data_IF_353801450874
#
_entry.id   IF_353801450874
#
_cell.length_a   1.000
_cell.length_b   1.000
_cell.length_c   1.000
_cell.angle_alpha   90.00
_cell.angle_beta   90.00
_cell.angle_gamma   90.00
#
_symmetry.space_group_name_H-M   'P 1'
#
loop_
_entity.id
_entity.type
_entity.pdbx_description
1 polymer ?
#
# COMPACT_ATOMS: atom_id res chain seq x y z
N UNK A 1 -20.83 -22.93 6.25
CA UNK A 1 -19.10 -22.23 6.03
C UNK A 1 -18.39 -23.12 7.17
N UNK A 2 -16.80 -22.64 6.32
CA UNK A 2 -16.12 -22.98 7.21
C UNK A 2 -15.98 -21.54 8.61
N UNK A 3 -15.15 -22.50 9.70
CA UNK A 3 -15.23 -21.23 10.69
C UNK A 3 -14.53 -20.33 10.72
N UNK A 4 -15.10 -18.79 10.73
CA UNK A 4 -14.26 -17.65 10.38
C UNK A 4 -14.53 -17.41 9.22
N UNK A 5 -15.07 -17.73 8.30
CA UNK A 5 -15.41 -17.15 6.82
C UNK A 5 -16.67 -16.70 7.15
N UNK A 6 -16.84 -14.86 6.45
CA UNK A 6 -17.99 -14.37 6.57
C UNK A 6 -18.33 -13.64 5.12
N UNK A 7 -19.71 -13.93 4.56
CA UNK A 7 -19.97 -13.64 2.89
C UNK A 7 -21.46 -12.39 3.21
N UNK A 8 -21.22 -11.40 2.65
CA UNK A 8 -21.86 -10.32 2.74
C UNK A 8 -21.97 -10.30 1.32
N UNK A 9 -23.23 -9.67 1.02
CA UNK A 9 -24.24 -9.74 -0.86
C UNK A 9 -25.03 -8.45 -0.63
N UNK A 10 -24.94 -7.16 -1.24
CA UNK A 10 -25.48 -6.37 -1.20
C UNK A 10 -25.84 -5.81 -2.63
N UNK A 11 -27.01 -4.96 -3.02
CA UNK A 11 -27.76 -5.02 -4.34
C UNK A 11 -27.97 -3.46 -4.09
N UNK A 12 -27.02 -2.67 -5.35
CA UNK A 12 -27.42 -1.00 -4.99
C UNK A 12 -27.99 -0.61 -6.18
N UNK A 13 -29.00 0.62 -5.66
CA UNK A 13 -29.59 1.19 -7.26
C UNK A 13 -29.40 2.41 -6.79
N UNK A 14 -29.18 2.89 -8.27
CA UNK A 14 -29.41 4.96 -8.45
C UNK A 14 -30.68 5.14 -7.25
N UNK A 15 -30.62 6.43 -7.08
CA UNK A 15 -32.18 6.71 -6.82
C UNK A 15 -32.65 7.50 -7.84
N UNK A 16 -33.87 6.99 -7.76
CA UNK A 16 -34.80 6.93 -9.52
C UNK A 16 -34.73 6.07 -10.26
N UNK A 17 -34.17 4.85 -10.43
CA UNK A 17 -33.84 3.89 -10.96
C UNK A 17 -34.35 2.87 -10.43
N UNK A 18 -35.60 2.52 -10.68
CA UNK A 18 -35.99 1.21 -10.36
C UNK A 18 -36.25 0.18 -11.34
N UNK A 19 -35.29 -0.13 -12.02
CA UNK A 19 -35.07 -1.15 -12.98
C UNK A 19 -33.81 -2.25 -12.41
N UNK A 20 -34.33 -3.60 -12.39
CA UNK A 20 -33.53 -4.49 -11.92
C UNK A 20 -32.07 -4.73 -12.80
N UNK A 21 -32.37 -3.72 -13.97
CA UNK A 21 -31.75 -4.52 -15.09
C UNK A 21 -30.31 -3.56 -15.14
N UNK A 22 -30.38 -2.16 -14.23
CA UNK A 22 -29.51 -1.34 -13.90
C UNK A 22 -28.82 -1.39 -12.26
N UNK A 23 -28.87 -2.83 -11.34
CA UNK A 23 -28.80 -2.93 -10.92
C UNK A 23 -27.63 -3.26 -10.31
N UNK A 24 -26.21 -2.43 -9.49
CA UNK A 24 -25.32 -3.21 -8.94
C UNK A 24 -25.17 -4.09 -8.04
N UNK A 25 -24.85 -5.34 -8.31
CA UNK A 25 -24.25 -6.43 -7.60
C UNK A 25 -23.31 -6.16 -6.95
N UNK A 26 -22.95 -6.36 -5.56
CA UNK A 26 -21.51 -6.65 -4.61
C UNK A 26 -21.67 -7.77 -3.96
N UNK A 27 -21.01 -8.72 -4.15
CA UNK A 27 -21.14 -9.89 -3.13
C UNK A 27 -19.41 -9.97 -2.34
N UNK A 28 -19.47 -9.91 -1.05
CA UNK A 28 -17.69 -10.23 -0.53
C UNK A 28 -17.90 -11.46 -0.06
N UNK A 29 -16.76 -12.18 0.45
CA UNK A 29 -16.28 -13.04 1.21
C UNK A 29 -15.10 -13.35 1.37
N UNK A 30 -14.91 -13.40 2.85
CA UNK A 30 -13.58 -13.41 3.27
C UNK A 30 -13.41 -14.64 4.29
N UNK A 31 -12.26 -15.27 4.59
CA UNK A 31 -12.03 -16.56 5.02
C UNK A 31 -10.38 -16.63 5.40
N UNK A 32 -10.30 -17.18 6.40
CA UNK A 32 -8.97 -17.50 7.29
C UNK A 32 -8.96 -18.88 6.30
N UNK A 33 -7.64 -19.10 5.64
CA UNK A 33 -7.04 -19.82 4.88
C UNK A 33 -5.54 -20.32 5.08
N UNK A 34 -5.08 -21.38 5.04
CA UNK A 34 -3.87 -21.40 5.33
C UNK A 34 -2.57 -20.54 6.01
N UNK A 35 -3.26 -20.36 7.23
CA UNK A 35 -2.73 -19.25 8.19
C UNK A 35 -2.71 -17.80 7.69
N UNK A 36 -3.55 -17.51 6.51
CA UNK A 36 -3.56 -15.98 6.37
C UNK A 36 -5.08 -15.74 5.91
N UNK A 37 -5.45 -14.57 5.87
CA UNK A 37 -6.67 -14.10 5.28
C UNK A 37 -7.28 -14.05 4.17
N UNK A 38 -7.74 -14.67 3.29
CA UNK A 38 -8.10 -14.71 2.20
C UNK A 38 -9.34 -14.03 2.01
N UNK A 39 -9.38 -12.75 0.81
CA UNK A 39 -10.90 -12.00 0.32
C UNK A 39 -10.86 -12.21 -1.08
N UNK A 40 -12.80 -12.16 -1.60
CA UNK A 40 -13.24 -12.20 -2.73
C UNK A 40 -14.22 -10.90 -2.89
N UNK A 41 -14.23 -10.04 -3.38
CA UNK A 41 -15.15 -9.12 -3.85
C UNK A 41 -15.47 -9.37 -5.03
N UNK A 42 -16.42 -9.23 -6.12
CA UNK A 42 -17.63 -9.20 -6.85
C UNK A 42 -18.73 -7.93 -7.36
N UNK A 43 -18.29 -7.82 -7.87
CA UNK A 43 -19.18 -6.20 -8.38
C UNK A 43 -19.59 -6.14 -9.47
N UNK A 44 -20.52 -5.90 -9.91
CA UNK A 44 -20.71 -5.64 -11.04
C UNK A 44 -22.69 -5.76 -11.74
N UNK A 45 -22.99 -5.35 -13.07
CA UNK A 45 -24.21 -5.30 -13.19
C UNK A 45 -24.25 -6.57 -14.73
N UNK A 46 -25.24 -6.15 -15.66
CA UNK A 46 -25.66 -6.82 -17.05
C UNK A 46 -24.32 -6.51 -17.68
N UNK A 47 -23.59 -5.61 -17.53
CA UNK A 47 -22.88 -4.87 -18.62
C UNK A 47 -21.04 -4.93 -18.37
N UNK A 48 -21.17 -4.76 -17.09
CA UNK A 48 -19.72 -4.77 -16.54
C UNK A 48 -19.71 -5.74 -15.20
N UNK A 49 -18.32 -6.41 -15.13
CA UNK A 49 -18.29 -7.27 -14.04
C UNK A 49 -16.85 -6.49 -13.48
N UNK A 50 -16.38 -6.76 -12.52
CA UNK A 50 -15.23 -6.29 -11.90
C UNK A 50 -14.88 -7.28 -10.61
N UNK A 51 -13.76 -8.08 -10.81
CA UNK A 51 -13.68 -9.31 -9.43
C UNK A 51 -12.01 -8.55 -8.76
N UNK A 52 -12.44 -8.69 -7.42
CA UNK A 52 -11.10 -8.42 -6.79
C UNK A 52 -10.77 -9.65 -5.69
N UNK A 53 -9.48 -10.49 -5.83
CA UNK A 53 -9.19 -11.73 -4.93
C UNK A 53 -8.26 -10.90 -4.11
N UNK A 54 -7.29 -11.07 -2.80
CA UNK A 54 -6.97 -10.64 -1.60
C UNK A 54 -6.14 -12.04 -1.20
N UNK A 55 -5.30 -11.70 -0.79
CA UNK A 55 -4.43 -13.46 0.14
C UNK A 55 -3.36 -12.10 1.21
N UNK A 56 -3.34 -12.17 2.41
CA UNK A 56 -2.33 -11.93 2.89
C UNK A 56 -1.79 -12.17 4.33
N UNK A 57 -1.01 -12.73 4.94
CA UNK A 57 -0.61 -13.91 5.88
C UNK A 57 1.01 -12.76 6.25
N UNK A 58 1.04 -13.36 7.54
CA UNK A 58 2.83 -13.08 8.18
C UNK A 58 3.50 -14.38 7.79
N UNK A 59 4.53 -13.70 7.30
CA UNK A 59 5.85 -14.72 7.11
C UNK A 59 7.30 -14.27 7.80
N UNK A 60 7.85 -14.76 7.92
CA UNK A 60 9.04 -14.86 8.71
C UNK A 60 9.17 -13.20 9.42
N UNK A 61 8.34 -12.64 10.55
CA UNK A 61 7.89 -11.44 11.24
C UNK A 61 8.07 -10.50 10.01
N UNK A 62 7.57 -10.68 9.26
CA UNK A 62 6.57 -9.35 8.02
C UNK A 62 5.33 -10.03 7.55
N UNK A 63 5.00 -9.57 6.57
CA UNK A 63 3.38 -9.29 6.20
C UNK A 63 3.80 -9.69 4.90
N UNK A 64 2.97 -10.57 3.89
CA UNK A 64 2.92 -10.52 2.74
C UNK A 64 1.89 -10.52 2.35
N UNK A 65 1.50 -9.68 1.32
CA UNK A 65 -0.11 -9.18 0.74
C UNK A 65 -0.33 -9.52 -0.73
N UNK A 66 -0.73 -10.59 -1.24
CA UNK A 66 -0.88 -10.89 -2.31
C UNK A 66 -2.28 -9.98 -3.32
N UNK A 67 -2.73 -9.64 -4.30
CA UNK A 67 -4.00 -8.86 -4.64
C UNK A 67 -3.89 -9.02 -6.05
N UNK A 68 -5.44 -9.40 -6.80
CA UNK A 68 -5.27 -9.68 -8.15
C UNK A 68 -7.26 -8.88 -8.46
N UNK A 69 -6.86 -7.88 -9.34
CA UNK A 69 -8.16 -7.84 -9.80
C UNK A 69 -8.77 -7.57 -11.49
N UNK A 70 -9.54 -7.71 -11.98
CA UNK A 70 -10.03 -7.54 -13.09
C UNK A 70 -11.05 -6.62 -13.53
N UNK A 71 -10.94 -5.48 -14.21
CA UNK A 71 -12.01 -4.02 -14.13
C UNK A 71 -11.97 -4.08 -15.65
N UNK A 72 -13.27 -3.78 -16.31
CA UNK A 72 -13.00 -3.48 -17.54
C UNK A 72 -12.44 -4.14 -18.76
N UNK A 73 -11.83 -6.12 -18.41
CA UNK A 73 -11.24 -6.22 -19.32
C UNK A 73 -9.92 -6.22 -19.10
N UNK A 74 -9.27 -5.25 -18.35
CA UNK A 74 -8.10 -5.17 -17.71
C UNK A 74 -7.59 -5.81 -16.47
N UNK A 75 -6.58 -6.93 -16.72
CA UNK A 75 -6.35 -7.48 -15.28
C UNK A 75 -5.30 -7.08 -14.62
N UNK A 76 -5.12 -6.10 -13.33
CA UNK A 76 -4.51 -6.28 -12.12
C UNK A 76 -3.53 -7.00 -10.78
N UNK A 77 -2.42 -6.35 -11.04
CA UNK A 77 -1.69 -7.20 -10.10
C UNK A 77 -1.29 -6.76 -8.79
N UNK A 78 -1.27 -7.10 -7.38
CA UNK A 78 0.16 -6.38 -6.75
C UNK A 78 0.88 -7.62 -5.46
N UNK A 79 1.72 -7.76 -5.61
CA UNK A 79 2.55 -8.45 -4.81
C UNK A 79 3.51 -8.04 -3.90
N UNK A 80 3.08 -7.86 -2.52
CA UNK A 80 4.07 -7.14 -1.60
C UNK A 80 4.55 -7.77 -0.15
N UNK A 81 5.45 -7.42 -0.07
CA UNK A 81 6.09 -7.53 1.29
C UNK A 81 6.62 -6.63 2.44
N UNK A 82 6.22 -6.44 3.89
CA UNK A 82 6.11 -4.95 4.50
C UNK A 82 6.94 -6.31 5.73
N UNK A 83 7.43 -5.54 6.61
CA UNK A 83 8.28 -5.81 7.81
C UNK A 83 9.20 -4.65 8.05
N UNK A 84 8.96 -5.11 9.68
CA UNK A 84 9.67 -3.68 10.63
C UNK A 84 10.41 -4.53 10.81
N UNK A 85 11.79 -3.91 11.70
CA UNK A 85 12.84 -4.60 12.50
C UNK A 85 13.21 -3.36 13.25
N UNK A 86 12.68 -2.85 14.12
CA UNK A 86 12.37 -1.83 15.44
C UNK A 86 12.92 -2.91 16.68
N UNK A 87 12.78 -4.57 16.74
CA UNK A 87 13.34 -5.10 17.46
C UNK A 87 15.15 -5.34 17.20
N UNK A 88 14.89 -5.94 16.42
CA UNK A 88 16.00 -6.37 14.85
C UNK A 88 18.00 -5.22 15.12
N UNK A 89 17.41 -3.49 15.22
CA UNK A 89 17.96 -2.47 14.93
C UNK A 89 18.16 -1.82 16.12
N UNK A 90 19.01 -0.78 16.40
CA UNK A 90 19.39 0.10 16.88
C UNK A 90 18.35 1.43 16.79
N UNK A 91 17.53 0.92 15.39
CA UNK A 91 16.65 2.15 15.11
C UNK A 91 15.49 1.46 14.86
N UNK A 92 14.16 2.55 14.38
CA UNK A 92 12.86 2.08 13.94
C UNK A 92 13.07 2.55 12.72
N UNK A 93 13.20 1.22 12.44
CA UNK A 93 12.99 0.75 10.88
C UNK A 93 12.37 -0.37 10.13
N UNK A 94 11.59 0.26 8.94
CA UNK A 94 10.95 -0.85 8.07
C UNK A 94 10.90 -0.83 6.76
N UNK A 95 11.09 -1.74 6.28
CA UNK A 95 11.21 -2.21 4.88
C UNK A 95 9.70 -2.74 4.02
N UNK A 96 9.83 -2.22 2.77
CA UNK A 96 8.50 -2.64 2.09
C UNK A 96 8.56 -2.79 0.71
N UNK A 97 8.91 -3.97 0.11
CA UNK A 97 8.85 -4.29 -1.42
C UNK A 97 7.67 -4.87 -2.06
N UNK A 98 7.54 -4.66 -3.22
CA UNK A 98 6.49 -5.17 -4.37
C UNK A 98 6.08 -5.47 -5.51
N UNK A 99 5.69 -5.68 -6.20
CA UNK A 99 5.75 -5.93 -7.35
C UNK A 99 4.00 -5.78 -8.02
N UNK A 100 3.87 -4.76 -8.90
CA UNK A 100 2.68 -4.79 -10.01
C UNK A 100 2.98 -4.52 -11.11
N UNK A 101 1.81 -3.83 -12.00
CA UNK A 101 1.66 -4.14 -13.69
C UNK A 101 2.27 -2.70 -13.60
N UNK A 102 3.15 -1.76 -13.13
CA UNK A 102 4.05 -0.90 -13.63
C UNK A 102 5.37 -1.07 -13.24
N UNK A 103 5.55 -1.77 -12.16
CA UNK A 103 7.15 -2.28 -11.95
C UNK A 103 7.29 -2.88 -10.50
N UNK A 104 8.58 -3.21 -10.26
CA UNK A 104 9.22 -3.58 -8.70
C UNK A 104 9.10 -2.41 -7.91
N UNK A 105 8.78 -1.89 -6.97
CA UNK A 105 8.65 -0.94 -6.10
C UNK A 105 9.41 -1.39 -4.97
N UNK A 106 10.45 -0.33 -4.52
CA UNK A 106 10.81 -0.69 -2.66
C UNK A 106 10.31 0.54 -1.68
N UNK A 107 10.63 0.68 -0.57
CA UNK A 107 10.33 1.77 0.38
C UNK A 107 11.20 1.09 1.69
N UNK A 108 11.86 1.77 1.85
CA UNK A 108 12.54 2.05 3.72
C UNK A 108 12.35 2.89 3.95
N UNK A 109 12.56 2.92 5.07
CA UNK A 109 12.29 4.23 6.45
C UNK A 109 13.49 3.34 7.56
N UNK A 110 14.14 4.69 7.99
CA UNK A 110 14.82 4.02 8.93
C UNK A 110 14.55 5.68 9.88
N UNK A 111 14.63 5.53 11.07
CA UNK A 111 14.08 7.04 12.10
C UNK A 111 15.15 6.69 13.26
N UNK A 112 15.24 7.55 14.14
CA UNK A 112 15.61 7.48 15.83
C UNK A 112 15.65 8.85 16.44
N UNK A 113 15.50 8.56 17.57
CA UNK A 113 15.85 9.63 18.61
C UNK A 113 17.57 10.05 18.39
N UNK A 114 17.53 10.93 18.39
CA UNK A 114 19.05 11.71 18.25
C UNK A 114 19.44 12.41 19.63
N UNK A 115 18.32 12.89 20.30
CA UNK A 115 18.15 13.41 21.88
C UNK A 115 17.69 15.02 22.18
N UNK A 116 17.49 15.02 22.85
CA UNK A 116 17.13 16.65 23.49
C UNK A 116 15.30 16.73 22.51
N UNK A 117 14.50 15.67 22.49
CA UNK A 117 13.63 15.62 21.98
C UNK A 117 13.53 15.98 19.98
N UNK A 118 14.83 16.03 19.92
CA UNK A 118 14.95 15.75 18.11
C UNK A 118 15.14 14.41 17.22
N UNK A 119 14.38 14.35 16.38
CA UNK A 119 14.14 13.07 15.85
C UNK A 119 14.63 12.93 14.51
N UNK A 120 15.53 11.98 14.07
CA UNK A 120 16.03 11.96 12.60
C UNK A 120 14.99 11.02 11.76
N UNK A 121 14.42 10.89 10.73
CA UNK A 121 14.06 9.72 10.16
C UNK A 121 14.85 10.28 8.62
N UNK A 122 14.93 8.94 7.86
CA UNK A 122 15.32 8.60 6.70
C UNK A 122 14.20 8.06 6.08
N UNK A 123 14.04 8.37 4.72
CA UNK A 123 13.33 7.17 3.77
C UNK A 123 14.27 7.27 2.64
N UNK A 124 14.01 6.46 2.14
CA UNK A 124 14.12 5.46 0.48
C UNK A 124 13.36 4.83 -0.05
N UNK A 125 12.80 5.42 -1.70
CA UNK A 125 11.66 4.76 -2.20
C UNK A 125 11.99 4.81 -3.53
N UNK A 126 12.48 3.69 -4.40
CA UNK A 126 12.45 3.71 -5.49
C UNK A 126 11.24 2.26 -6.36
N UNK A 127 11.43 3.03 -7.55
CA UNK A 127 10.43 2.16 -8.65
C UNK A 127 11.34 2.04 -9.65
N UNK A 128 11.50 0.57 -10.66
CA UNK A 128 11.53 0.16 -11.76
C UNK A 128 10.74 -0.31 -12.53
N UNK A 129 10.77 0.23 -13.72
CA UNK A 129 9.35 -0.15 -14.34
C UNK A 129 9.96 -1.06 -15.30
N UNK A 130 8.93 -1.75 -15.57
CA UNK A 130 8.99 -2.83 -16.89
C UNK A 130 9.39 -2.47 -18.29
N UNK A 131 10.03 -3.20 -19.39
CA UNK A 131 9.97 -2.99 -20.18
C UNK A 131 11.27 -1.89 -21.33
N UNK A 132 11.46 -1.96 -22.47
CA UNK A 132 12.47 -1.31 -23.15
C UNK A 132 12.45 0.16 -22.75
N UNK A 133 11.50 0.91 -22.42
CA UNK A 133 11.83 1.88 -21.52
C UNK A 133 11.50 2.56 -20.50
N UNK A 134 11.85 1.45 -19.49
CA UNK A 134 11.98 1.62 -18.23
C UNK A 134 12.24 2.34 -17.47
N UNK A 135 11.61 3.33 -16.86
CA UNK A 135 11.51 4.49 -16.00
C UNK A 135 12.03 4.13 -14.71
N UNK A 136 13.23 4.33 -14.17
CA UNK A 136 13.87 4.25 -12.37
C UNK A 136 13.40 5.55 -12.37
N UNK A 137 12.83 5.38 -11.07
CA UNK A 137 12.53 6.61 -9.86
C UNK A 137 13.02 6.30 -8.70
N UNK A 138 14.04 6.97 -8.44
CA UNK A 138 14.35 7.18 -6.68
C UNK A 138 14.28 8.48 -6.24
N UNK A 139 13.68 8.53 -5.08
CA UNK A 139 12.90 9.52 -3.93
C UNK A 139 14.07 8.79 -2.70
N UNK A 140 14.97 10.20 -2.31
CA UNK A 140 14.85 10.00 -1.03
C UNK A 140 15.32 10.83 -0.26
N UNK A 141 14.55 10.92 1.17
CA UNK A 141 14.61 12.25 2.09
C UNK A 141 14.65 11.91 3.69
N UNK A 142 15.87 13.01 4.10
CA UNK A 142 16.36 12.66 5.70
C UNK A 142 15.61 14.25 5.96
N UNK A 143 14.97 13.55 7.19
CA UNK A 143 14.05 14.80 8.27
C UNK A 143 14.62 14.80 9.53
N UNK A 144 14.81 15.94 9.97
CA UNK A 144 15.25 16.36 11.18
C UNK A 144 14.24 16.98 12.20
N UNK A 145 13.63 16.65 13.32
CA UNK A 145 12.52 17.58 13.57
C UNK A 145 12.37 17.42 15.26
N UNK A 146 11.30 18.27 15.71
CA UNK A 146 11.72 18.58 16.74
C UNK A 146 10.22 19.24 17.16
N UNK A 147 9.71 18.75 18.54
CA UNK A 147 8.14 20.18 18.76
C UNK A 147 8.01 21.25 18.07
N UNK A 148 9.09 22.00 17.47
CA UNK A 148 8.66 23.46 16.92
C UNK A 148 8.86 23.61 15.81
N UNK A 149 9.21 22.40 14.56
CA UNK A 149 9.92 22.21 13.96
C UNK A 149 10.14 21.17 12.62
N UNK A 150 10.89 21.32 11.56
CA UNK A 150 11.48 20.51 10.94
C UNK A 150 12.07 21.03 9.77
N UNK A 151 13.51 20.19 9.56
CA UNK A 151 14.09 20.51 8.54
C UNK A 151 14.32 19.22 7.77
N UNK A 152 14.00 19.16 6.14
CA UNK A 152 13.57 17.94 5.21
C UNK A 152 15.04 18.36 3.93
N UNK A 153 15.76 17.48 3.93
CA UNK A 153 16.56 17.26 2.42
C UNK A 153 15.78 15.98 1.69
N UNK A 154 15.45 16.06 0.27
CA UNK A 154 15.08 15.35 -0.77
C UNK A 154 15.92 15.62 -1.72
N UNK A 155 16.02 14.26 -1.97
CA UNK A 155 16.70 14.14 -3.53
C UNK A 155 15.95 12.74 -4.20
N UNK A 156 16.15 13.12 -5.47
CA UNK A 156 15.49 12.39 -6.41
C UNK A 156 15.88 12.33 -7.77
N UNK A 157 15.73 11.25 -8.44
CA UNK A 157 16.53 11.37 -9.90
C UNK A 157 16.45 11.99 -10.98
N UNK A 158 17.43 12.74 -11.74
CA UNK A 158 17.30 13.96 -12.86
C UNK A 158 16.64 15.29 -12.09
N UNK A 159 16.54 15.43 -10.29
CA UNK A 159 16.66 16.57 -9.45
C UNK A 159 17.25 17.05 -8.89
N UNK A 160 17.51 18.05 -8.92
CA UNK A 160 18.72 18.45 -7.52
C UNK A 160 18.43 18.65 -6.44
N UNK A 161 19.25 17.95 -5.10
CA UNK A 161 18.66 18.28 -3.68
C UNK A 161 17.75 19.42 -3.32
N UNK A 162 16.78 19.24 -2.78
CA UNK A 162 16.18 20.31 -2.54
C UNK A 162 16.14 20.00 -0.71
N UNK A 163 16.05 21.37 -0.38
CA UNK A 163 15.90 21.93 1.66
C UNK A 163 14.49 22.03 1.76
N UNK A 164 13.98 21.66 2.51
CA UNK A 164 12.65 22.22 2.74
C UNK A 164 12.59 22.43 4.32
N UNK A 165 12.53 23.64 5.07
CA UNK A 165 11.99 24.26 6.55
C UNK A 165 10.85 24.32 7.04
N UNK A 166 9.91 24.11 7.80
CA UNK A 166 8.73 24.30 8.41
C UNK A 166 8.48 24.11 9.96
N UNK A 167 7.60 24.87 10.44
CA UNK A 167 7.29 25.10 11.67
C UNK A 167 5.94 23.89 11.87
N UNK A 168 6.62 23.38 12.97
CA UNK A 168 4.90 22.23 13.51
C UNK A 168 4.43 22.74 14.82
N UNK A 169 3.53 23.80 14.69
CA UNK A 169 2.95 24.03 16.55
C UNK A 169 2.25 22.63 16.33
N UNK A 170 2.20 21.67 17.83
CA UNK A 170 1.11 20.67 17.71
C UNK A 170 0.63 22.03 19.21
N UNK A 171 -0.92 22.28 18.50
CA UNK A 171 -1.33 22.97 19.04
C UNK A 171 -2.55 21.47 20.69
#
# INVERSE_FOLDING_TARGET
MPRGAEVTYSVENPVGVYDLGNSTHIGRLSAPVAGGEAALRVEGDASQQTYEGSYARDVAGGRADLRVSHRDGALGYNVSYARSFGEALPVDAAAHAGVDEDGAYARLTAGRAVGKGLDARYEALARLGFGAEADRQMKQALRLSNKLGYAELTHGNGEGAKLRMGYEFNA
#
